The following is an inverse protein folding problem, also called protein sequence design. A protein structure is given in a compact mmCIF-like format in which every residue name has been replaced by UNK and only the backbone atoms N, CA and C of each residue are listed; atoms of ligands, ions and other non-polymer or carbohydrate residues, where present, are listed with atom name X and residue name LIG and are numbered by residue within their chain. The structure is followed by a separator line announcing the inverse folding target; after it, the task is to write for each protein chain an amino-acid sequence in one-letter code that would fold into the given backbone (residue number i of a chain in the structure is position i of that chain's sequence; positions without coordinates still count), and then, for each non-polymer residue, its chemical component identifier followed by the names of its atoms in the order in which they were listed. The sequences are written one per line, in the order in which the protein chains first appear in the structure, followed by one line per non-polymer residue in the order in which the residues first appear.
data_IF_759972594014
#
_entry.id   IF_759972594014
#
_cell.length_a   1.000
_cell.length_b   1.000
_cell.length_c   1.000
_cell.angle_alpha   90.00
_cell.angle_beta   90.00
_cell.angle_gamma   90.00
#
_symmetry.space_group_name_H-M   'P 1'
#
loop_
_entity.id
_entity.type
_entity.pdbx_description
1 polymer ?
#
# COMPACT_ATOMS: atom_id res chain seq x y z
N UNK A 1 19.06 -4.08 9.33
CA UNK A 1 18.15 -4.72 9.90
C UNK A 1 17.51 -5.44 8.68
N UNK A 2 16.43 -6.93 8.91
CA UNK A 2 15.71 -6.83 7.27
C UNK A 2 14.39 -6.07 7.70
N UNK A 3 14.61 -5.09 7.25
CA UNK A 3 13.10 -4.73 6.54
C UNK A 3 11.77 -5.78 6.32
N UNK A 4 10.68 -5.53 6.74
CA UNK A 4 9.65 -6.17 6.19
C UNK A 4 9.32 -6.26 4.77
N UNK A 5 8.82 -6.78 4.20
CA UNK A 5 8.67 -6.30 2.58
C UNK A 5 6.96 -6.54 2.90
N UNK A 6 6.61 -5.52 1.93
CA UNK A 6 5.07 -5.54 1.81
C UNK A 6 4.73 -5.51 0.70
N UNK A 7 4.07 -6.71 0.52
CA UNK A 7 3.56 -7.04 -1.39
C UNK A 7 2.26 -7.16 -1.96
N UNK A 8 1.60 -7.60 -2.62
CA UNK A 8 0.20 -7.77 -3.10
C UNK A 8 0.00 -9.19 -1.91
N UNK A 9 -0.98 -8.79 -1.52
CA UNK A 9 -1.67 -9.75 -0.17
C UNK A 9 -1.29 -9.99 0.95
N UNK A 10 -0.22 -8.94 1.41
CA UNK A 10 0.01 -8.81 2.51
C UNK A 10 -1.24 -8.16 3.43
N UNK A 11 -1.50 -8.45 5.07
CA UNK A 11 -2.05 -7.69 6.03
C UNK A 11 -0.71 -6.73 6.51
N UNK A 12 -1.44 -5.49 6.45
CA UNK A 12 -0.86 -4.67 7.10
C UNK A 12 -1.50 -3.76 8.16
N UNK A 13 -1.25 -3.73 9.17
CA UNK A 13 -1.97 -2.69 10.42
C UNK A 13 -1.18 -1.42 10.53
N UNK A 14 -1.62 -0.06 9.50
CA UNK A 14 -1.49 1.07 10.18
C UNK A 14 -1.95 2.27 9.94
N UNK A 15 -1.96 3.46 10.74
CA UNK A 15 -2.67 4.55 11.19
C UNK A 15 -2.70 4.92 10.09
N UNK A 16 -3.83 5.62 10.19
CA UNK A 16 -4.87 6.55 8.48
C UNK A 16 -4.49 8.14 8.95
N UNK A 17 -4.58 9.35 8.15
CA UNK A 17 -3.77 10.52 8.14
C UNK A 17 -5.09 10.62 9.44
N UNK A 18 -6.65 10.30 9.56
CA UNK A 18 -7.66 9.93 10.67
C UNK A 18 -7.62 9.41 12.32
N UNK A 19 -6.02 9.31 11.99
CA UNK A 19 -5.79 8.54 13.61
C UNK A 19 -6.47 7.27 13.94
N UNK A 20 -7.21 6.87 12.56
CA UNK A 20 -7.97 5.20 12.83
C UNK A 20 -6.92 4.17 12.37
N UNK A 21 -6.60 3.35 13.22
CA UNK A 21 -5.22 2.01 12.60
C UNK A 21 -6.59 1.67 11.99
N UNK A 22 -5.88 1.35 10.33
CA UNK A 22 -6.39 0.12 9.08
C UNK A 22 -5.40 -1.00 9.06
N UNK A 23 -6.62 -1.74 9.61
CA UNK A 23 -6.03 -3.15 9.38
C UNK A 23 -6.35 -3.99 8.09
N UNK A 24 -5.82 -3.88 7.09
CA UNK A 24 -6.07 -4.07 5.93
C UNK A 24 -5.48 -5.67 4.59
N UNK A 25 -5.64 -6.03 4.32
CA UNK A 25 -4.97 -6.31 3.06
C UNK A 25 -4.64 -5.62 1.36
N UNK A 26 -3.32 -5.66 1.43
CA UNK A 26 -2.97 -4.55 0.47
C UNK A 26 -3.33 -5.56 -1.09
N UNK A 27 -4.02 -4.89 -1.89
CA UNK A 27 -4.54 -5.70 -2.79
C UNK A 27 -3.83 -4.84 -4.30
N UNK A 28 -3.49 -3.76 -4.51
CA UNK A 28 -2.39 -3.00 -5.47
C UNK A 28 -1.55 -2.20 -4.72
N UNK A 29 -0.48 -1.69 -5.35
CA UNK A 29 0.68 -1.40 -5.21
C UNK A 29 0.80 -0.08 -6.46
N UNK A 30 1.00 0.88 -5.71
CA UNK A 30 1.37 1.67 -7.11
C UNK A 30 2.28 2.72 -6.85
N UNK A 31 2.90 3.91 -7.29
CA UNK A 31 3.85 4.24 -7.77
C UNK A 31 4.56 4.84 -6.27
N UNK A 32 3.79 5.94 -5.64
CA UNK A 32 3.83 6.39 -4.45
C UNK A 32 2.71 5.69 -3.35
N UNK A 33 1.76 5.09 -3.72
CA UNK A 33 1.05 4.64 -2.79
C UNK A 33 0.65 3.06 -2.62
N UNK A 34 0.12 2.47 -1.62
CA UNK A 34 -0.48 1.28 -1.47
C UNK A 34 -1.89 1.50 -1.19
N UNK A 35 -2.88 0.24 -1.94
CA UNK A 35 -4.06 0.37 -1.58
C UNK A 35 -4.61 -1.03 -0.79
N UNK A 36 -5.40 -0.53 0.14
CA UNK A 36 -5.40 -1.81 1.02
C UNK A 36 -7.05 -1.38 1.52
N UNK A 37 -7.43 -2.83 1.71
CA UNK A 37 -8.50 -3.19 1.86
C UNK A 37 -8.74 -3.66 2.90
N UNK A 38 -9.55 -3.06 3.87
CA UNK A 38 -9.74 -3.60 4.90
C UNK A 38 -11.22 -4.54 5.61
N UNK A 39 -11.47 -4.97 6.89
CA UNK A 39 -12.28 -6.30 7.03
C UNK A 39 -14.02 -5.80 6.73
N UNK A 40 -14.24 -4.59 7.02
CA UNK A 40 -15.73 -3.62 6.40
C UNK A 40 -15.57 -3.66 4.83
N UNK A 41 -14.46 -3.98 4.38
CA UNK A 41 -14.87 -4.11 2.82
C UNK A 41 -14.43 -2.31 2.15
N UNK A 42 -13.62 -1.53 3.11
CA UNK A 42 -13.43 -0.14 2.74
C UNK A 42 -11.84 -0.08 2.63
N UNK A 43 -12.24 0.59 1.30
CA UNK A 43 -10.61 1.15 0.54
C UNK A 43 -9.61 2.18 0.98
N UNK A 44 -8.18 1.94 1.54
CA UNK A 44 -7.38 2.73 1.85
C UNK A 44 -6.52 2.85 0.94
N UNK A 45 -5.69 4.10 1.21
CA UNK A 45 -5.08 4.69 0.55
C UNK A 45 -3.27 4.61 1.74
N UNK A 46 -2.17 4.23 1.46
CA UNK A 46 -1.46 3.85 2.42
C UNK A 46 -0.07 4.68 1.63
N UNK A 47 0.55 5.97 2.29
CA UNK A 47 1.47 6.05 1.39
C UNK A 47 3.00 5.61 1.64
N UNK A 48 3.78 5.21 0.83
CA UNK A 48 4.96 4.51 0.71
C UNK A 48 6.16 4.77 1.79
N UNK A 49 6.02 6.48 1.89
CA UNK A 49 6.71 7.03 2.91
C UNK A 49 6.73 7.04 4.14
N UNK A 50 5.14 6.73 4.70
CA UNK A 50 5.05 6.31 5.89
C UNK A 50 5.76 4.89 6.33
N UNK A 51 5.13 3.95 5.28
CA UNK A 51 5.56 2.81 5.33
C UNK A 51 7.11 2.28 5.79
N UNK A 52 8.03 3.48 4.81
CA UNK A 52 9.11 3.00 4.92
C UNK A 52 10.03 3.90 6.51
N UNK A 53 9.27 5.13 7.27
CA UNK A 53 9.86 5.77 7.95
C UNK A 53 9.11 4.38 9.07
N UNK A 54 7.90 3.78 9.12
CA UNK A 54 7.87 2.54 10.03
C UNK A 54 8.84 1.64 9.82
N UNK A 55 9.95 1.25 9.06
CA UNK A 55 10.62 0.64 8.41
C UNK A 55 10.22 -0.82 7.92
N UNK A 56 9.39 -0.69 7.36
CA UNK A 56 9.06 -1.75 6.16
C UNK A 56 9.48 -1.51 4.49
N UNK A 57 9.31 -1.80 4.16
CA UNK A 57 9.57 -1.63 2.65
C UNK A 57 8.55 -2.45 1.26
N UNK A 58 8.09 -1.65 0.34
CA UNK A 58 7.17 -2.05 -0.57
C UNK A 58 8.01 -3.23 -1.51
N UNK A 59 7.06 -4.10 -2.36
CA UNK A 59 7.90 -4.80 -3.19
C UNK A 59 7.34 -4.06 -4.81
N UNK A 60 8.08 -3.12 -5.08
CA UNK A 60 8.16 -2.65 -6.52
C UNK A 60 7.70 -3.13 -7.93
N UNK A 61 8.10 -4.77 -7.57
CA UNK A 61 7.86 -5.47 -8.73
C UNK A 61 6.26 -5.90 -8.96
N UNK A 62 5.86 -5.54 -8.19
CA UNK A 62 4.22 -5.55 -7.98
C UNK A 62 3.74 -4.79 -8.60
N UNK A 63 3.85 -3.37 -9.34
CA UNK A 63 4.05 -2.01 -9.58
C UNK A 63 3.24 -2.58 -10.82
N UNK A 64 1.63 -2.29 -11.15
CA UNK A 64 0.85 -2.17 -12.15
C UNK A 64 1.11 -1.06 -13.13
N UNK A 65 2.03 -1.13 -13.61
CA UNK A 65 2.33 -0.22 -14.88
C UNK A 65 1.03 0.27 -15.83
N UNK A 66 0.30 1.06 -15.32
CA UNK A 66 -0.83 1.73 -16.12
C UNK A 66 -0.50 1.94 -17.45
N UNK A 67 -0.64 1.15 -18.36
CA UNK A 67 -1.19 1.53 -20.06
C UNK A 67 -1.17 2.87 -20.65
N UNK A 68 0.19 3.87 -20.49
CA UNK A 68 -0.06 5.35 -20.81
C UNK A 68 -1.50 5.25 -21.88
N UNK A 69 -2.68 5.72 -21.11
CA UNK A 69 -3.46 6.20 -22.04
C UNK A 69 -2.90 7.15 -23.18
N UNK A 70 -2.51 6.95 -23.88
CA UNK A 70 -2.45 8.54 -24.82
C UNK A 70 -3.32 8.87 -25.59
N UNK A 71 -4.37 9.42 -24.94
CA UNK A 71 -5.22 10.00 -25.93
C UNK A 71 -4.92 10.52 -27.12
N UNK A 72 -5.22 9.67 -28.28
CA UNK A 72 -5.50 10.22 -29.27
C UNK A 72 -6.29 10.80 -29.85
#
# INVERSE_FOLDING_TARGET
MSKTIISIGSVINHPTVHDKDVTGRVELILENTVIVRDSDGDTHLVTKEILEDDGFSVDEKTYVYQNHFTRS
#
